data_IF_843776566788
#
_entry.id   IF_843776566788
#
_cell.length_a   1.000
_cell.length_b   1.000
_cell.length_c   1.000
_cell.angle_alpha   90.00
_cell.angle_beta   90.00
_cell.angle_gamma   90.00
#
_symmetry.space_group_name_H-M   'P 1'
#
loop_
_entity.id
_entity.type
_entity.pdbx_description
1 polymer ?
#
# COMPACT_ATOMS: atom_id res chain seq x y z
N UNK A 1 24.59 24.84 6.68
CA UNK A 1 23.69 23.62 5.85
C UNK A 1 22.94 23.12 6.78
N UNK A 2 21.54 23.43 5.98
CA UNK A 2 20.16 22.52 6.72
C UNK A 2 20.40 21.23 6.37
N UNK A 3 20.18 19.96 7.57
CA UNK A 3 20.20 18.76 7.49
C UNK A 3 18.72 19.09 7.41
N UNK A 4 18.34 18.00 6.36
CA UNK A 4 16.78 17.99 6.39
C UNK A 4 16.17 16.31 7.07
N UNK A 5 15.89 16.44 8.20
CA UNK A 5 15.31 15.09 8.49
C UNK A 5 13.61 14.75 7.85
N UNK A 6 13.62 13.98 7.18
CA UNK A 6 12.76 13.30 6.46
C UNK A 6 12.00 11.96 7.37
N UNK A 7 11.10 12.20 8.11
CA UNK A 7 9.99 11.16 8.32
C UNK A 7 8.98 10.39 7.34
N UNK A 8 9.33 9.33 7.01
CA UNK A 8 8.23 8.64 5.91
C UNK A 8 7.26 8.10 7.22
N UNK A 9 5.80 8.44 7.54
CA UNK A 9 5.04 7.94 8.08
C UNK A 9 4.62 6.36 7.70
N UNK A 10 5.06 5.43 8.29
CA UNK A 10 5.05 3.95 7.84
C UNK A 10 3.85 2.95 8.61
N UNK A 11 2.78 2.87 7.94
CA UNK A 11 1.73 2.55 8.85
C UNK A 11 0.73 2.08 7.61
N UNK A 12 -0.07 1.34 7.50
CA UNK A 12 -1.32 0.03 7.31
C UNK A 12 -2.42 0.44 8.12
N UNK A 13 -2.79 1.27 8.77
CA UNK A 13 -4.10 1.93 9.51
C UNK A 13 -4.92 1.87 8.37
N UNK A 14 -6.15 1.65 8.44
CA UNK A 14 -6.96 2.06 7.68
C UNK A 14 -7.49 3.68 7.30
N UNK A 15 -7.69 3.75 6.57
CA UNK A 15 -8.14 5.58 6.90
C UNK A 15 -9.61 5.80 6.47
N UNK A 16 -10.44 6.56 6.50
CA UNK A 16 -11.87 6.72 6.37
C UNK A 16 -12.07 7.67 5.24
N UNK A 17 -11.88 7.36 3.68
CA UNK A 17 -12.16 7.84 2.74
C UNK A 17 -13.31 9.04 2.55
N UNK A 18 -14.29 8.62 3.01
CA UNK A 18 -15.83 9.27 2.88
C UNK A 18 -16.34 9.09 3.98
N UNK A 19 -15.56 10.19 4.93
CA UNK A 19 -16.17 9.94 6.32
C UNK A 19 -18.04 10.36 6.89
N UNK A 20 -18.48 11.38 5.41
CA UNK A 20 -19.80 11.79 5.58
C UNK A 20 -19.93 11.78 4.45
N UNK A 21 -21.44 12.04 3.80
CA UNK A 21 -22.05 12.15 2.80
C UNK A 21 -21.44 12.81 1.43
N UNK A 22 -21.26 14.21 2.23
CA UNK A 22 -20.33 15.22 1.74
C UNK A 22 -19.08 15.97 1.74
N UNK A 23 -18.51 14.89 2.43
CA UNK A 23 -17.07 15.00 2.50
C UNK A 23 -16.28 13.61 2.00
N UNK A 24 -14.68 13.84 0.95
CA UNK A 24 -14.15 12.83 0.55
C UNK A 24 -12.62 13.67 1.33
N UNK A 25 -12.34 12.65 1.73
CA UNK A 25 -11.11 12.88 1.86
C UNK A 25 -9.77 12.67 1.19
N UNK A 26 -8.48 13.45 0.55
CA UNK A 26 -7.64 12.97 -0.58
C UNK A 26 -6.29 13.03 0.25
N UNK A 27 -5.28 12.52 -0.87
CA UNK A 27 -4.14 12.33 -0.26
C UNK A 27 -3.65 11.63 0.79
N UNK A 28 -3.01 11.88 1.92
CA UNK A 28 -2.69 10.92 3.00
C UNK A 28 -3.96 10.15 3.71
N UNK A 29 -4.63 11.27 3.59
CA UNK A 29 -5.95 11.43 4.66
C UNK A 29 -7.08 10.81 3.65
N UNK A 30 -6.67 10.39 2.69
CA UNK A 30 -7.76 9.69 1.95
C UNK A 30 -7.47 8.50 2.07
N UNK A 31 -5.99 7.94 2.42
CA UNK A 31 -5.28 6.37 1.95
C UNK A 31 -5.04 6.43 0.73
N UNK A 32 -4.19 7.08 0.22
CA UNK A 32 -3.32 7.53 -1.49
C UNK A 32 -2.33 7.15 -0.95
N UNK A 33 -1.67 6.98 -0.12
CA UNK A 33 -0.28 6.81 0.23
C UNK A 33 -0.27 5.89 0.27
N UNK A 34 0.98 4.96 -0.12
CA UNK A 34 1.51 3.48 0.25
C UNK A 34 2.13 3.39 1.40
N UNK A 35 1.82 2.85 2.11
CA UNK A 35 2.10 2.63 3.68
C UNK A 35 3.45 2.45 3.54
N UNK A 36 3.89 1.65 2.52
CA UNK A 36 5.23 1.19 2.83
C UNK A 36 6.39 2.24 2.73
N UNK A 37 5.89 2.70 1.68
CA UNK A 37 6.73 3.49 0.71
C UNK A 37 6.72 5.10 0.57
N UNK A 38 5.81 5.39 1.08
CA UNK A 38 5.43 6.81 1.17
C UNK A 38 4.90 7.28 -0.07
N UNK A 39 5.23 6.77 -1.42
CA UNK A 39 4.35 6.96 -2.63
C UNK A 39 2.65 6.97 -2.83
N UNK A 40 2.81 8.94 -3.01
CA UNK A 40 1.28 9.74 -2.69
C UNK A 40 1.11 10.41 -3.96
N UNK A 41 1.95 10.60 -4.65
CA UNK A 41 1.66 11.67 -6.15
C UNK A 41 1.04 11.32 -6.90
N UNK A 42 2.02 10.05 -7.39
CA UNK A 42 1.17 9.69 -8.72
C UNK A 42 -0.41 8.63 -8.74
N UNK A 43 -0.39 8.19 -7.25
CA UNK A 43 -1.58 7.23 -6.48
C UNK A 43 -2.39 8.33 -5.90
N UNK A 44 -2.30 9.27 -6.38
CA UNK A 44 -3.15 10.32 -5.62
C UNK A 44 -4.08 11.27 -6.93
N UNK A 45 -2.86 11.07 -8.21
CA UNK A 45 -3.08 11.36 -9.71
C UNK A 45 -4.32 10.66 -10.04
N UNK A 46 -4.02 9.28 -10.20
CA UNK A 46 -4.80 7.68 -10.48
C UNK A 46 -6.35 7.79 -9.46
N UNK A 47 -6.18 7.99 -8.32
CA UNK A 47 -7.39 7.89 -7.28
C UNK A 47 -8.72 9.16 -8.01
N UNK A 48 -7.58 10.18 -7.85
CA UNK A 48 -8.90 11.63 -8.46
C UNK A 48 -9.26 11.37 -9.60
N UNK A 49 -8.71 11.03 -10.78
CA UNK A 49 -9.12 10.62 -12.11
C UNK A 49 -10.29 9.70 -11.91
N UNK A 50 -10.06 8.33 -10.91
CA UNK A 50 -10.91 7.61 -10.79
C UNK A 50 -12.73 8.39 -10.37
N UNK A 51 -11.89 8.88 -9.15
CA UNK A 51 -13.14 9.89 -8.05
C UNK A 51 -13.70 10.55 -9.55
N UNK A 52 -13.23 11.72 -9.73
CA UNK A 52 -13.99 12.76 -10.75
C UNK A 52 -14.89 11.95 -11.69
N UNK A 53 -14.40 10.90 -12.37
CA UNK A 53 -15.43 10.16 -13.42
C UNK A 53 -16.44 9.28 -12.72
N UNK A 54 -16.32 8.52 -11.66
CA UNK A 54 -17.22 8.32 -11.28
C UNK A 54 -18.44 9.27 -10.56
N UNK A 55 -17.91 10.15 -10.14
CA UNK A 55 -18.64 11.27 -9.72
C UNK A 55 -19.15 12.04 -11.30
N UNK A 56 -18.79 12.48 -11.88
CA UNK A 56 -19.83 12.58 -13.17
C UNK A 56 -20.81 11.71 -13.81
N UNK A 57 -20.26 10.12 -13.36
CA UNK A 57 -21.29 9.34 -14.10
C UNK A 57 -22.40 9.05 -13.46
N UNK A 58 -21.96 9.38 -11.63
CA UNK A 58 -23.35 8.69 -11.09
C UNK A 58 -23.63 9.25 -10.10
N UNK A 59 -23.36 10.54 -9.84
CA UNK A 59 -23.37 11.28 -8.68
C UNK A 59 -22.62 11.45 -7.22
N UNK A 60 -22.10 9.96 -7.12
CA UNK A 60 -21.03 9.79 -6.58
C UNK A 60 -19.23 9.59 -6.47
N UNK A 61 -19.08 9.95 -5.71
CA UNK A 61 -17.39 10.21 -5.66
C UNK A 61 -16.64 8.35 -5.40
N UNK A 62 -17.96 7.79 -4.71
CA UNK A 62 -17.58 6.49 -4.07
C UNK A 62 -17.54 5.31 -5.13
N UNK A 63 -16.10 5.16 -5.30
CA UNK A 63 -15.12 3.70 -5.93
C UNK A 63 -14.94 2.57 -5.76
N UNK A 64 -15.83 1.29 -5.71
CA UNK A 64 -15.35 -0.13 -4.88
C UNK A 64 -14.17 -0.34 -5.95
N UNK A 65 -13.53 -0.21 -5.22
CA UNK A 65 -12.05 -0.93 -5.27
C UNK A 65 -11.65 -2.81 -5.56
N UNK A 66 -11.97 -3.02 -6.53
CA UNK A 66 -11.31 -4.68 -6.60
C UNK A 66 -10.20 -4.95 -5.98
N UNK A 67 -10.20 -6.35 -5.54
CA UNK A 67 -8.94 -7.17 -4.86
C UNK A 67 -8.07 -6.70 -5.44
N UNK A 68 -7.59 -6.64 -6.89
CA UNK A 68 -6.46 -6.62 -7.97
C UNK A 68 -6.06 -5.08 -7.51
N UNK A 69 -6.75 -4.18 -7.35
CA UNK A 69 -6.06 -2.77 -7.17
C UNK A 69 -5.48 -2.49 -5.47
N UNK A 70 -6.63 -3.43 -4.49
CA UNK A 70 -5.95 -3.45 -3.09
C UNK A 70 -4.80 -4.08 -3.04
N UNK A 71 -4.24 -5.00 -4.04
CA UNK A 71 -3.38 -5.90 -3.55
C UNK A 71 -1.86 -5.30 -3.33
N UNK A 72 -1.33 -4.04 -3.70
CA UNK A 72 -0.49 -3.32 -3.35
C UNK A 72 -0.91 -2.99 -1.35
N UNK A 73 -1.84 -2.18 -1.63
CA UNK A 73 -1.68 -2.47 0.40
C UNK A 73 -1.78 -3.76 1.09
N UNK A 74 -1.82 -4.32 0.66
CA UNK A 74 -1.65 -6.01 1.18
C UNK A 74 -0.25 -6.17 0.95
N UNK A 75 0.40 -5.69 -0.71
CA UNK A 75 2.32 -5.89 -0.07
C UNK A 75 2.82 -5.13 0.73
N UNK A 76 2.30 -3.58 0.92
CA UNK A 76 2.89 -2.55 2.07
C UNK A 76 2.55 -3.88 3.61
N UNK A 77 1.14 -3.75 3.54
CA UNK A 77 0.92 -4.73 5.24
C UNK A 77 2.54 -5.67 5.54
N UNK A 78 2.60 -6.41 4.66
CA UNK A 78 3.97 -7.84 4.18
C UNK A 78 4.69 -6.98 4.74
N UNK A 79 5.39 -6.30 3.91
CA UNK A 79 6.61 -5.73 4.36
C UNK A 79 6.36 -4.97 5.87
N UNK A 80 5.41 -4.06 6.02
CA UNK A 80 5.37 -3.74 7.21
C UNK A 80 5.13 -4.39 8.73
N UNK A 81 4.57 -5.83 8.33
CA UNK A 81 5.09 -6.44 9.28
C UNK A 81 6.36 -7.28 9.70
N UNK A 82 7.61 -7.47 8.79
CA UNK A 82 8.74 -7.88 8.14
C UNK A 82 9.80 -7.06 9.14
N UNK A 83 9.34 -5.42 8.92
CA UNK A 83 9.83 -4.39 9.22
C UNK A 83 9.69 -4.53 11.26
N UNK A 84 8.24 -4.39 11.18
CA UNK A 84 7.41 -3.82 13.17
C UNK A 84 8.21 -5.22 14.17
N UNK A 85 8.44 -6.94 12.96
CA UNK A 85 8.44 -7.89 13.65
C UNK A 85 9.73 -8.06 14.12
N UNK A 86 10.90 -6.91 13.29
CA UNK A 86 12.73 -6.95 13.06
C UNK A 86 12.90 -8.13 12.44
N UNK A 87 12.26 -9.15 11.25
CA UNK A 87 12.80 -10.65 10.84
C UNK A 87 13.45 -9.98 9.89
N UNK A 88 13.69 -9.06 9.36
CA UNK A 88 14.97 -8.70 8.60
C UNK A 88 15.70 -7.23 8.49
N UNK A 89 16.30 -6.76 8.27
CA UNK A 89 16.99 -5.65 7.90
C UNK A 89 16.20 -5.04 7.02
N UNK A 90 15.92 -3.42 7.53
CA UNK A 90 15.03 -2.86 6.15
C UNK A 90 16.76 -2.72 5.08
N UNK A 91 17.48 -1.83 5.66
CA UNK A 91 18.53 -1.56 4.35
C UNK A 91 18.67 -2.95 3.72
N UNK A 92 18.78 -4.18 4.11
CA UNK A 92 18.90 -5.46 3.48
C UNK A 92 17.98 -5.87 2.56
N UNK A 93 16.83 -5.03 3.67
CA UNK A 93 15.37 -5.95 1.96
C UNK A 93 15.67 -4.75 0.82
N UNK A 94 15.50 -3.51 0.81
CA UNK A 94 15.85 -2.47 -0.24
C UNK A 94 17.27 -2.33 -0.83
N UNK A 95 18.73 -2.54 -0.38
CA UNK A 95 19.35 -3.52 -1.00
C UNK A 95 19.42 -4.30 -1.85
N UNK A 96 18.91 -5.35 -1.77
CA UNK A 96 18.34 -6.60 -2.11
C UNK A 96 17.57 -6.34 -3.17
N UNK A 97 16.47 -5.63 -2.89
CA UNK A 97 15.78 -5.01 -4.36
C UNK A 97 15.91 -4.40 -4.83
N UNK A 98 16.56 -3.30 -5.29
CA UNK A 98 17.37 -2.37 -6.03
C UNK A 98 18.72 -3.35 -6.61
N UNK A 99 19.43 -4.25 -6.00
CA UNK A 99 20.52 -4.70 -6.89
C UNK A 99 20.19 -5.71 -7.59
N UNK A 100 19.64 -6.07 -7.43
CA UNK A 100 18.83 -7.85 -7.90
C UNK A 100 17.62 -7.30 -9.01
N UNK A 101 16.97 -6.28 -9.18
CA UNK A 101 15.48 -5.88 -10.29
C UNK A 101 16.21 -4.57 -11.39
N UNK A 102 15.86 -4.72 -12.06
CA UNK A 102 16.20 -3.17 -13.43
C UNK A 102 15.41 -2.47 -12.31
N UNK A 103 15.58 -1.15 -12.56
CA UNK A 103 15.29 0.25 -11.90
C UNK A 103 13.89 0.46 -12.30
N UNK A 104 13.89 0.35 -13.58
CA UNK A 104 12.41 0.41 -14.02
C UNK A 104 11.43 -0.43 -13.51
N UNK A 105 11.76 -1.72 -13.23
CA UNK A 105 10.93 -2.91 -12.37
C UNK A 105 10.15 -2.46 -10.91
N UNK A 106 11.12 -1.86 -10.23
CA UNK A 106 11.23 -1.54 -9.04
C UNK A 106 10.36 0.06 -8.66
N UNK A 107 10.46 0.80 -10.05
CA UNK A 107 9.74 2.07 -10.21
C UNK A 107 8.22 1.76 -10.29
N UNK A 108 8.12 0.84 -11.16
CA UNK A 108 6.80 0.38 -11.82
C UNK A 108 5.80 -0.39 -10.82
N UNK A 109 6.92 -0.86 -9.61
CA UNK A 109 6.27 -1.72 -8.79
C UNK A 109 5.90 -0.88 -7.64
N UNK A 110 6.19 0.35 -7.07
CA UNK A 110 6.10 1.17 -6.26
C UNK A 110 5.18 2.64 -6.52
N UNK A 111 4.86 2.51 -8.34
CA UNK A 111 3.97 3.32 -8.82
C UNK A 111 2.39 2.88 -8.78
N UNK A 112 2.99 1.50 -8.62
CA UNK A 112 1.75 0.26 -8.00
C UNK A 112 0.72 0.06 -9.92
N UNK A 113 1.87 0.17 -10.64
CA UNK A 113 1.90 -0.21 -12.31
C UNK A 113 2.61 -1.41 -12.69
N UNK A 114 2.19 -2.38 -12.02
CA UNK A 114 3.27 -3.88 -12.22
C UNK A 114 2.00 -5.29 -12.58
N UNK A 115 2.10 -6.27 -13.71
CA UNK A 115 1.85 -7.31 -13.12
C UNK A 115 1.97 -8.42 -12.35
N UNK A 116 0.90 -9.33 -11.88
CA UNK A 116 1.32 -10.26 -11.02
C UNK A 116 2.81 -11.08 -11.62
N UNK A 117 3.23 -11.27 -12.57
CA UNK A 117 4.76 -12.07 -12.65
C UNK A 117 5.36 -11.00 -12.56
N UNK A 118 5.68 -9.57 -12.98
CA UNK A 118 6.81 -8.66 -12.77
C UNK A 118 6.47 -8.46 -11.30
N UNK A 119 5.52 -8.71 -10.38
CA UNK A 119 5.65 -8.88 -8.39
C UNK A 119 6.19 -9.91 -8.18
N UNK A 120 5.61 -11.06 -9.15
CA UNK A 120 6.79 -12.16 -8.58
C UNK A 120 8.43 -12.72 -8.57
N UNK A 121 8.56 -11.98 -10.20
CA UNK A 121 10.01 -11.48 -10.02
C UNK A 121 10.62 -10.74 -8.78
N UNK A 122 10.09 -9.69 -8.53
CA UNK A 122 10.46 -9.08 -7.54
C UNK A 122 10.34 -9.31 -5.98
N UNK A 123 9.43 -10.06 -5.87
CA UNK A 123 9.17 -10.92 -4.01
C UNK A 123 10.65 -11.88 -4.55
N UNK A 124 10.67 -12.68 -5.41
CA UNK A 124 11.85 -13.85 -5.12
C UNK A 124 12.65 -13.17 -5.11
N UNK A 125 13.13 -11.66 -4.90
CA UNK A 125 14.53 -10.90 -4.68
C UNK A 125 14.99 -10.98 -3.34
N UNK A 126 13.58 -10.84 -2.04
CA UNK A 126 13.78 -10.52 -0.91
C UNK A 126 13.80 -12.04 -0.24
N UNK A 127 14.14 -11.76 1.18
CA UNK A 127 14.20 -13.09 1.89
C UNK A 127 13.09 -13.54 1.88
N UNK A 128 12.58 -14.10 1.34
CA UNK A 128 11.29 -15.60 1.18
C UNK A 128 11.21 -16.25 2.44
N UNK A 129 11.74 -16.70 3.18
CA UNK A 129 11.23 -17.20 4.43
C UNK A 129 10.41 -16.01 5.54
N UNK A 130 10.92 -15.04 5.45
CA UNK A 130 10.66 -13.77 6.30
C UNK A 130 9.53 -13.05 5.87
N UNK A 131 9.51 -13.04 4.49
CA UNK A 131 8.02 -13.10 3.81
C UNK A 131 7.00 -13.63 3.87
N UNK A 132 7.23 -15.01 3.73
CA UNK A 132 5.71 -15.66 4.55
C UNK A 132 5.29 -15.94 5.37
N UNK A 133 6.29 -15.74 5.84
CA UNK A 133 6.32 -16.11 7.47
C UNK A 133 4.88 -14.80 7.71
N UNK A 134 5.27 -13.47 7.14
CA UNK A 134 4.80 -12.07 7.07
C UNK A 134 3.19 -12.17 6.59
N UNK A 135 3.23 -12.68 5.65
CA UNK A 135 2.10 -13.70 4.85
C UNK A 135 0.87 -13.97 5.42
N UNK A 136 1.37 -14.92 6.37
CA UNK A 136 0.62 -15.46 6.71
C UNK A 136 -0.03 -14.72 8.09
N UNK A 137 0.89 -14.33 8.89
CA UNK A 137 0.73 -13.17 10.04
C UNK A 137 -0.61 -11.88 9.71
N UNK A 138 -0.10 -11.41 8.77
CA UNK A 138 -1.04 -10.06 7.71
C UNK A 138 -2.22 -10.97 7.66
N UNK A 139 -2.52 -12.18 7.01
CA UNK A 139 -3.87 -12.99 6.67
C UNK A 139 -4.48 -13.01 7.76
N UNK A 140 -4.15 -13.95 8.98
CA UNK A 140 -4.87 -13.71 10.09
C UNK A 140 -4.91 -12.51 11.29
N UNK A 141 -4.18 -11.67 10.72
CA UNK A 141 -4.25 -10.22 11.53
C UNK A 141 -5.86 -9.61 10.14
N UNK A 142 -5.88 -9.74 9.21
CA UNK A 142 -6.88 -8.93 8.75
C UNK A 142 -8.59 -10.19 8.75
N UNK A 143 -8.19 -11.51 8.37
CA UNK A 143 -9.66 -12.38 8.59
C UNK A 143 -10.12 -11.69 10.36
N UNK A 144 -9.41 -11.78 11.28
CA UNK A 144 -9.44 -11.33 12.40
C UNK A 144 -10.30 -10.09 12.90
N UNK A 145 -9.55 -8.87 11.75
CA UNK A 145 -10.12 -7.57 11.47
C UNK A 145 -11.52 -7.58 11.00
N UNK A 146 -11.53 -8.27 9.65
CA UNK A 146 -13.20 -9.19 8.94
C UNK A 146 -14.07 -9.32 10.09
N UNK A 147 -13.72 -9.99 10.94
CA UNK A 147 -14.42 -10.56 11.84
C UNK A 147 -15.38 -10.04 12.84
N UNK A 148 -14.31 -9.01 13.84
CA UNK A 148 -14.22 -8.43 14.76
C UNK A 148 -14.75 -6.72 14.25
N UNK A 149 -15.43 -6.56 13.11
CA UNK A 149 -16.16 -5.34 12.94
C UNK A 149 -17.37 -5.46 12.45
N UNK A 150 -18.03 -5.17 13.83
CA UNK A 150 -19.96 -4.86 13.77
C UNK A 150 -20.02 -3.84 13.31
N UNK A 151 -20.63 -3.25 12.50
CA UNK A 151 -20.74 -1.98 12.19
C UNK A 151 -21.69 -1.34 13.64
N UNK A 152 -21.26 -0.44 14.39
CA UNK A 152 -21.62 0.65 15.00
C UNK A 152 -22.63 1.40 14.74
N UNK A 153 -23.87 0.98 15.47
CA UNK A 153 -25.13 2.33 14.87
C UNK A 153 -24.79 3.76 14.41
#
# INVERSE_FOLDING_TARGET
>A
MEEEFGVIPMSDVSTQEFPSKHVARIGTAGGYTNPATGYTFQNTQRKLKKLVGNLEKTGSPEVKESWFEQRFLFYASVLLNVLEQKRHSAADIFASLYRKNPPARVFSFLDGDTNLWQELKLMNTVPKTKFLAAVGAVLVRKLKARFTYQPRP
#
